data_IF_256237281441
#
_entry.id   IF_256237281441
#
_cell.length_a   1.000
_cell.length_b   1.000
_cell.length_c   1.000
_cell.angle_alpha   90.00
_cell.angle_beta   90.00
_cell.angle_gamma   90.00
#
_symmetry.space_group_name_H-M   'P 1'
#
loop_
_entity.id
_entity.type
_entity.pdbx_description
1 polymer ?
#
# COMPACT_ATOMS: atom_id res chain seq x y z
N UNK A 1 15.07 7.62 25.20
CA UNK A 1 14.05 7.66 24.53
C UNK A 1 13.05 8.65 25.10
N UNK A 2 12.19 9.61 24.09
CA UNK A 2 11.59 10.54 25.15
C UNK A 2 10.14 9.92 26.21
N UNK A 3 9.76 8.90 26.08
CA UNK A 3 8.89 8.76 26.70
C UNK A 3 8.76 7.83 27.92
N UNK A 4 10.06 7.03 27.88
CA UNK A 4 10.37 5.82 28.72
C UNK A 4 9.25 4.68 28.90
N UNK A 5 8.92 4.60 28.24
CA UNK A 5 7.57 3.54 27.96
C UNK A 5 8.19 2.21 27.88
N UNK A 6 7.32 1.16 29.02
CA UNK A 6 7.49 -0.22 28.79
C UNK A 6 7.34 -0.72 27.21
N UNK A 7 8.09 -1.19 26.84
CA UNK A 7 8.43 -1.71 25.38
C UNK A 7 7.01 -2.92 24.96
N UNK A 8 6.89 -3.59 26.63
CA UNK A 8 5.43 -4.69 26.64
C UNK A 8 4.46 -3.91 26.54
N UNK A 9 4.30 -2.66 26.35
CA UNK A 9 2.97 -1.72 27.11
C UNK A 9 2.26 -1.81 25.70
N UNK A 10 0.96 -1.81 26.34
CA UNK A 10 0.15 -1.83 24.87
C UNK A 10 -0.37 0.03 24.11
N UNK A 11 0.72 0.72 24.61
CA UNK A 11 0.56 2.13 24.47
C UNK A 11 2.10 2.05 23.31
N UNK A 12 2.70 1.76 23.49
CA UNK A 12 4.03 1.07 23.23
C UNK A 12 3.44 0.76 21.92
N UNK A 13 2.73 -0.89 22.02
CA UNK A 13 2.49 -1.44 20.37
C UNK A 13 1.51 -0.82 19.60
N UNK A 14 0.75 0.06 20.14
CA UNK A 14 -0.38 1.37 19.57
C UNK A 14 0.73 2.51 19.12
N UNK A 15 1.39 2.98 19.53
CA UNK A 15 2.13 3.80 18.59
C UNK A 15 3.16 3.11 17.47
N UNK A 16 3.63 1.97 17.54
CA UNK A 16 4.56 1.57 16.46
C UNK A 16 3.44 0.84 15.74
N UNK A 17 2.08 0.70 15.91
CA UNK A 17 1.17 -0.02 14.91
C UNK A 17 0.38 1.12 14.29
N UNK A 18 0.38 2.19 14.73
CA UNK A 18 0.43 3.75 14.24
C UNK A 18 1.42 4.05 13.02
N UNK A 19 2.31 3.97 13.25
CA UNK A 19 3.62 4.27 12.17
C UNK A 19 3.63 2.93 11.23
N UNK A 20 2.95 2.32 11.69
CA UNK A 20 2.82 0.75 10.53
C UNK A 20 1.27 0.97 9.60
N UNK A 21 0.85 1.00 9.95
CA UNK A 21 -0.31 1.24 9.18
C UNK A 21 -0.50 2.86 8.58
N UNK A 22 0.55 3.90 9.05
CA UNK A 22 0.59 4.97 7.94
C UNK A 22 1.13 4.75 6.59
N UNK A 23 2.56 4.43 7.11
CA UNK A 23 2.98 4.15 6.03
C UNK A 23 3.06 3.19 4.72
N UNK A 24 2.10 2.15 5.01
CA UNK A 24 1.31 1.13 4.15
C UNK A 24 -0.06 1.41 3.54
N UNK A 25 -0.75 1.76 4.81
CA UNK A 25 -2.18 1.70 3.87
C UNK A 25 -2.96 3.16 2.65
N UNK A 26 -2.42 4.10 3.41
CA UNK A 26 -2.41 5.15 2.79
C UNK A 26 -2.08 5.67 1.06
N UNK A 27 -1.24 4.62 0.62
CA UNK A 27 -0.60 4.47 -0.43
C UNK A 27 -1.70 3.75 -1.39
N UNK A 28 -2.40 3.13 -1.14
CA UNK A 28 -3.29 2.21 -1.89
C UNK A 28 -4.38 2.81 -2.68
N UNK A 29 -4.01 4.23 -1.88
CA UNK A 29 -5.18 5.27 -2.77
C UNK A 29 -4.96 5.59 -3.80
N UNK A 30 -3.70 5.57 -4.16
CA UNK A 30 -3.24 6.54 -5.25
C UNK A 30 -2.38 5.29 -6.38
N UNK A 31 -2.19 5.47 -7.55
CA UNK A 31 -1.77 4.56 -8.89
C UNK A 31 -0.27 4.04 -8.33
N UNK A 32 0.03 5.38 -8.02
CA UNK A 32 1.84 5.93 -7.73
C UNK A 32 2.18 5.76 -5.89
N UNK A 33 1.29 5.48 -5.20
CA UNK A 33 1.28 5.42 -3.74
C UNK A 33 2.16 3.84 -3.43
N UNK A 34 1.85 2.66 -3.82
CA UNK A 34 2.52 1.92 -3.93
C UNK A 34 3.74 1.28 -5.06
N UNK A 35 4.79 0.62 -4.64
CA UNK A 35 4.69 -0.25 -6.28
C UNK A 35 3.68 -1.63 -6.48
N UNK A 36 3.13 -1.89 -5.30
CA UNK A 36 2.64 -2.99 -5.43
C UNK A 36 1.73 -2.61 -6.72
N UNK A 37 1.11 -1.62 -6.29
CA UNK A 37 -0.19 -0.99 -7.60
C UNK A 37 0.24 -0.83 -8.70
N UNK A 38 1.71 0.08 -9.21
CA UNK A 38 2.52 -0.35 -10.20
C UNK A 38 2.40 -1.41 -10.99
N UNK A 39 3.19 -2.22 -10.45
CA UNK A 39 3.19 -3.84 -10.57
C UNK A 39 2.07 -4.81 -11.47
N UNK A 40 0.86 -4.48 -10.21
CA UNK A 40 -0.51 -4.67 -11.02
C UNK A 40 -1.00 -4.04 -12.05
N UNK A 41 -0.66 -2.93 -11.78
CA UNK A 41 -1.39 -1.79 -13.45
C UNK A 41 -0.73 -3.02 -14.71
N UNK A 42 0.87 -2.52 -14.45
CA UNK A 42 2.00 -3.27 -15.27
C UNK A 42 1.73 -4.30 -16.11
N UNK A 43 1.35 -5.55 -15.35
CA UNK A 43 0.85 -7.26 -15.98
C UNK A 43 -0.13 -6.70 -16.26
N UNK A 44 -1.25 -6.45 -16.01
CA UNK A 44 -2.98 -5.94 -16.92
C UNK A 44 -2.97 -5.35 -18.02
N UNK A 45 -1.54 -4.21 -18.12
CA UNK A 45 -1.51 -3.63 -19.36
C UNK A 45 -2.04 -4.34 -21.03
N UNK A 46 -1.86 -5.36 -21.03
CA UNK A 46 -2.21 -6.17 -22.06
C UNK A 46 -3.99 -6.71 -22.45
N UNK A 47 -4.31 -6.34 -21.39
CA UNK A 47 -5.77 -7.18 -21.08
C UNK A 47 -7.04 -5.71 -21.43
N UNK A 48 -6.01 -4.50 -20.43
CA UNK A 48 -7.15 -3.47 -20.52
C UNK A 48 -6.28 -2.16 -20.32
N UNK A 49 -6.77 -0.79 -20.31
CA UNK A 49 -6.46 0.52 -20.55
C UNK A 49 -6.43 0.79 -19.09
N UNK A 50 -4.97 1.08 -18.93
CA UNK A 50 -4.62 1.28 -17.31
C UNK A 50 -5.40 2.62 -17.45
N UNK A 51 -6.08 2.46 -16.10
CA UNK A 51 -6.54 4.02 -15.44
C UNK A 51 -5.51 5.02 -15.10
N UNK A 52 -6.06 6.29 -15.67
CA UNK A 52 -5.19 7.24 -14.85
C UNK A 52 -4.83 7.43 -13.62
N UNK A 53 -4.38 8.67 -13.76
CA UNK A 53 -3.77 8.52 -12.01
C UNK A 53 -4.95 8.92 -11.10
N UNK A 54 -5.88 10.01 -11.74
CA UNK A 54 -7.18 10.40 -11.17
C UNK A 54 -8.46 9.59 -11.02
N UNK A 55 -8.40 8.50 -12.45
CA UNK A 55 -9.50 7.72 -12.46
C UNK A 55 -9.03 6.29 -11.14
N UNK A 56 -7.62 6.07 -10.37
CA UNK A 56 -7.27 4.88 -10.20
C UNK A 56 -7.76 5.79 -8.52
N UNK A 57 -7.62 7.19 -8.19
CA UNK A 57 -7.57 7.71 -6.89
C UNK A 57 -9.22 7.85 -6.54
N UNK A 58 -9.74 8.13 -7.71
CA UNK A 58 -11.56 8.50 -7.69
C UNK A 58 -12.08 7.03 -7.28
N UNK A 59 -11.17 5.71 -8.21
CA UNK A 59 -12.11 4.69 -7.80
C UNK A 59 -11.54 4.19 -6.29
N UNK A 60 -10.84 4.49 -5.75
CA UNK A 60 -10.04 3.71 -4.50
C UNK A 60 -10.18 4.67 -3.41
N UNK A 61 -10.01 5.89 -3.15
CA UNK A 61 -9.66 6.79 -2.15
C UNK A 61 -10.93 6.57 -1.26
N UNK A 62 -12.42 6.72 -1.63
CA UNK A 62 -13.18 6.28 -0.68
C UNK A 62 -13.04 5.75 0.37
N UNK A 63 -12.45 4.35 -0.13
CA UNK A 63 -12.22 3.04 0.92
C UNK A 63 -11.06 3.27 1.78
N UNK A 64 -9.88 3.87 1.22
CA UNK A 64 -8.85 4.22 1.87
C UNK A 64 -8.70 5.45 2.98
N UNK A 65 -9.71 6.41 2.74
CA UNK A 65 -10.08 7.45 4.00
C UNK A 65 -10.47 6.69 4.65
N UNK A 66 -11.65 5.84 4.59
CA UNK A 66 -12.49 4.81 5.44
C UNK A 66 -11.40 4.00 6.53
N UNK A 67 -11.03 3.05 5.64
CA UNK A 67 -9.47 2.33 6.17
C UNK A 67 -8.82 2.96 7.39
N UNK A 68 -7.97 4.47 6.72
CA UNK A 68 -7.15 5.11 7.93
C UNK A 68 -8.03 5.43 8.88
N UNK A 69 -9.39 5.96 8.64
CA UNK A 69 -10.03 5.99 9.99
C UNK A 69 -10.16 5.10 11.18
N UNK A 70 -10.26 3.87 10.15
CA UNK A 70 -10.51 2.72 11.47
C UNK A 70 -9.12 2.19 12.12
N UNK A 71 -7.80 2.48 11.28
CA UNK A 71 -6.50 2.26 11.54
C UNK A 71 -6.63 3.53 12.59
N UNK A 72 -6.95 4.22 12.07
CA UNK A 72 -6.10 5.53 13.59
C UNK A 72 -7.34 4.98 14.78
N UNK A 73 -8.42 5.03 14.35
CA UNK A 73 -9.42 4.44 15.51
C UNK A 73 -8.79 3.35 16.48
N UNK A 74 -8.46 2.35 15.60
CA UNK A 74 -7.73 0.88 16.41
C UNK A 74 -6.63 1.26 16.91
N UNK A 75 -5.46 2.14 16.69
CA UNK A 75 -4.42 2.38 17.37
C UNK A 75 -4.61 3.47 18.32
N UNK A 76 -5.70 3.85 18.60
CA UNK A 76 -6.23 5.13 19.86
C UNK A 76 -6.91 4.59 20.84
N UNK A 77 -7.99 3.80 20.53
CA UNK A 77 -8.80 2.82 21.25
C UNK A 77 -8.40 1.64 21.73
N UNK A 78 -8.80 0.65 20.67
CA UNK A 78 -9.04 -0.54 20.56
C UNK A 78 -7.51 -1.18 21.27
N UNK A 79 -6.07 -1.09 20.89
CA UNK A 79 -5.03 -1.63 21.22
C UNK A 79 -4.40 -0.74 22.37
N UNK A 80 -4.58 0.29 23.23
CA UNK A 80 -4.40 0.85 24.51
C UNK A 80 -5.21 0.41 25.37
N UNK A 81 -6.73 0.55 24.80
CA UNK A 81 -8.12 -0.24 25.75
C UNK A 81 -7.98 0.96 27.06
N UNK A 82 -7.60 0.59 27.98
CA UNK A 82 -7.76 1.65 29.17
C UNK A 82 -6.22 1.92 29.97
N UNK A 83 -5.43 1.75 29.33
CA UNK A 83 -3.88 2.36 29.27
C UNK A 83 -3.75 3.90 29.01
N UNK A 84 -3.32 4.54 30.23
CA UNK A 84 -2.83 6.20 29.80
C UNK A 84 -1.57 6.60 28.90
N UNK A 85 -1.20 7.41 28.41
CA UNK A 85 0.05 7.68 28.25
C UNK A 85 0.61 8.16 29.60
N UNK A 86 1.45 7.53 30.18
CA UNK A 86 2.00 8.58 31.20
C UNK A 86 2.75 9.27 30.67
N UNK A 87 2.30 10.80 31.53
CA UNK A 87 3.62 11.99 31.37
C UNK A 87 3.10 12.59 29.93
N UNK A 88 1.79 12.62 29.72
CA UNK A 88 1.15 13.29 27.86
C UNK A 88 1.44 14.95 27.95
N UNK A 89 1.85 15.90 29.08
CA UNK A 89 2.24 17.09 29.02
C UNK A 89 3.94 16.88 28.62
N UNK A 90 4.56 16.19 29.53
CA UNK A 90 6.09 16.04 28.86
C UNK A 90 6.20 15.67 27.52
N UNK A 91 5.37 15.17 27.11
CA UNK A 91 5.14 14.65 25.32
C UNK A 91 4.55 15.87 24.61
N UNK A 92 3.91 16.54 24.83
CA UNK A 92 3.55 18.00 24.41
C UNK A 92 4.87 18.71 24.54
N UNK A 93 5.51 19.32 25.38
CA UNK A 93 6.95 19.89 26.03
C UNK A 93 8.19 18.87 24.66
N UNK A 94 8.27 17.67 24.70
CA UNK A 94 9.13 17.54 23.80
C UNK A 94 8.91 18.04 22.61
N UNK A 95 7.49 17.29 21.74
CA UNK A 95 7.21 17.69 20.55
C UNK A 95 7.80 19.48 20.29
N UNK A 96 7.27 20.14 21.35
CA UNK A 96 7.33 21.92 21.22
C UNK A 96 8.83 21.85 20.85
N UNK A 97 9.26 21.22 21.44
CA UNK A 97 10.76 21.75 21.78
C UNK A 97 11.34 21.21 20.46
N UNK A 98 11.35 20.26 19.96
CA UNK A 98 11.39 19.44 18.82
C UNK A 98 11.49 20.50 17.62
N UNK A 99 10.62 21.04 17.60
CA UNK A 99 9.08 21.78 16.35
C UNK A 99 10.13 22.83 16.39
N UNK A 100 10.87 23.47 17.86
CA UNK A 100 11.64 24.58 18.10
C UNK A 100 13.12 24.56 17.64
N UNK A 101 13.71 23.70 17.81
CA UNK A 101 14.74 23.05 17.51
C UNK A 101 15.14 22.62 15.80
N UNK A 102 14.34 22.50 14.75
CA UNK A 102 14.23 22.14 13.40
C UNK A 102 13.93 24.10 12.82
N UNK A 103 13.63 24.88 13.96
CA UNK A 103 13.36 26.32 13.06
C UNK A 103 12.38 26.60 11.91
N UNK A 104 12.47 26.91 11.31
CA UNK A 104 11.56 27.74 9.84
C UNK A 104 12.39 27.07 8.81
N UNK A 105 11.39 26.69 7.92
CA UNK A 105 11.75 25.78 6.66
C UNK A 105 12.65 26.16 5.48
N UNK A 106 14.00 25.71 5.73
CA UNK A 106 15.34 25.65 5.31
C UNK A 106 14.85 26.30 3.67
N UNK A 107 15.24 27.11 2.68
CA UNK A 107 15.57 26.96 1.39
C UNK A 107 15.59 25.70 0.13
N UNK A 108 15.88 24.50 1.08
CA UNK A 108 16.11 23.16 0.19
C UNK A 108 14.58 22.33 0.52
N UNK A 109 13.78 22.49 1.84
CA UNK A 109 12.70 22.38 2.20
C UNK A 109 11.88 22.72 1.40
N UNK A 110 11.79 24.19 0.83
CA UNK A 110 10.97 25.13 -0.32
C UNK A 110 10.92 24.34 -1.70
N UNK A 111 12.14 23.97 -1.92
CA UNK A 111 12.41 23.31 -2.86
C UNK A 111 11.75 22.26 -3.77
N UNK A 112 12.02 21.16 -2.46
CA UNK A 112 11.30 19.74 -2.86
C UNK A 112 10.13 20.02 -2.44
N UNK A 113 9.79 20.95 -1.21
CA UNK A 113 8.17 21.17 -1.70
C UNK A 113 7.50 21.55 -2.82
N UNK A 114 7.96 22.22 -3.37
CA UNK A 114 7.85 22.81 -5.09
C UNK A 114 7.83 21.58 -5.77
N UNK A 115 8.86 20.82 -5.99
CA UNK A 115 8.81 19.53 -6.94
C UNK A 115 7.66 18.66 -6.39
N UNK A 116 7.86 18.73 -5.26
CA UNK A 116 6.30 17.25 -4.75
C UNK A 116 5.08 17.73 -5.57
N UNK A 117 5.03 19.25 -4.89
CA UNK A 117 3.70 19.75 -5.87
C UNK A 117 3.30 19.72 -7.17
N UNK A 118 4.77 20.14 -7.98
CA UNK A 118 5.05 19.59 -9.43
C UNK A 118 4.67 18.39 -10.10
N UNK A 119 5.25 17.39 -9.14
CA UNK A 119 5.08 16.27 -9.11
C UNK A 119 3.90 15.96 -8.81
N UNK A 120 2.58 16.08 -7.84
CA UNK A 120 1.01 15.52 -7.65
C UNK A 120 0.15 16.32 -9.20
N UNK A 121 0.65 17.62 -9.08
CA UNK A 121 0.40 17.96 -10.20
C UNK A 121 0.53 17.70 -11.82
N UNK A 122 1.25 17.10 -12.00
CA UNK A 122 1.40 16.35 -12.98
C UNK A 122 1.37 15.08 -13.10
N UNK A 123 0.91 14.05 -12.16
CA UNK A 123 -0.27 12.82 -12.16
C UNK A 123 -1.24 13.18 -12.46
N UNK A 124 -1.45 14.74 -11.62
CA UNK A 124 -3.15 14.63 -12.00
C UNK A 124 -3.54 15.20 -13.41
N UNK A 125 -2.42 15.33 -14.06
CA UNK A 125 -2.71 16.19 -15.36
C UNK A 125 -2.53 15.20 -16.55
N UNK A 126 -1.83 13.83 -16.13
CA UNK A 126 -1.73 13.16 -17.10
C UNK A 126 -2.29 12.88 -18.11
N UNK A 127 -3.37 12.65 -17.99
CA UNK A 127 -4.72 12.80 -19.11
C UNK A 127 -4.69 13.63 -20.16
N UNK A 128 -4.22 15.09 -20.15
CA UNK A 128 -3.74 15.69 -20.73
C UNK A 128 -2.47 15.70 -21.50
N UNK A 129 -1.57 15.43 -20.78
CA UNK A 129 0.31 15.26 -21.49
C UNK A 129 0.18 13.95 -21.56
N UNK A 130 -0.13 12.84 -21.76
CA UNK A 130 -0.17 11.05 -21.70
C UNK A 130 1.10 10.25 -21.44
N UNK A 131 1.73 11.51 -20.20
CA UNK A 131 3.38 11.08 -19.72
C UNK A 131 2.69 10.27 -18.73
N UNK A 132 3.59 9.13 -18.99
CA UNK A 132 3.26 7.93 -17.45
C UNK A 132 3.78 8.43 -16.52
N UNK A 133 3.63 7.95 -15.27
CA UNK A 133 3.94 8.20 -14.23
C UNK A 133 5.24 7.68 -13.52
N UNK A 134 5.96 7.19 -14.06
CA UNK A 134 7.80 6.72 -14.51
C UNK A 134 8.50 7.96 -14.78
N UNK A 135 7.81 8.37 -15.94
CA UNK A 135 8.68 9.16 -16.39
C UNK A 135 8.71 10.66 -16.13
N UNK A 136 7.36 10.59 -15.51
CA UNK A 136 7.20 11.92 -14.48
C UNK A 136 7.99 12.31 -12.97
N UNK A 137 8.29 10.67 -12.65
CA UNK A 137 9.20 10.39 -11.17
C UNK A 137 11.02 10.86 -11.62
N UNK A 138 10.89 10.02 -12.99
CA UNK A 138 12.35 10.32 -13.18
C UNK A 138 12.86 11.58 -13.68
N UNK A 139 11.94 12.35 -14.16
CA UNK A 139 12.14 13.94 -14.33
C UNK A 139 12.52 14.62 -12.96
N UNK A 140 11.71 14.22 -12.40
CA UNK A 140 11.82 15.32 -10.72
C UNK A 140 12.67 14.39 -10.10
N UNK A 141 13.49 13.05 -10.00
CA UNK A 141 14.68 12.63 -9.84
C UNK A 141 15.46 13.36 -10.11
N UNK A 142 15.32 13.85 -11.79
CA UNK A 142 16.71 13.87 -12.47
C UNK A 142 17.19 16.13 -11.67
N UNK A 143 15.85 16.45 -11.53
CA UNK A 143 15.76 18.06 -11.14
C UNK A 143 16.56 17.52 -9.83
N UNK A 144 15.83 16.82 -8.85
CA UNK A 144 16.88 16.80 -7.80
C UNK A 144 18.46 17.14 -7.30
N UNK A 145 19.00 16.52 -8.81
CA UNK A 145 20.37 16.41 -9.27
C UNK A 145 20.98 18.06 -9.67
N UNK A 146 20.49 18.53 -10.28
CA UNK A 146 20.59 19.65 -11.38
C UNK A 146 21.18 20.65 -10.14
N UNK A 147 22.46 21.11 -10.44
CA UNK A 147 23.47 22.10 -9.37
C UNK A 147 22.61 23.41 -8.98
N UNK A 148 21.80 24.02 -10.04
CA UNK A 148 20.93 24.82 -9.18
C UNK A 148 19.77 24.40 -8.15
N UNK A 149 19.20 23.01 -8.18
CA UNK A 149 18.36 23.08 -7.08
C UNK A 149 19.29 22.28 -6.06
N UNK A 150 20.10 21.15 -6.15
CA UNK A 150 20.98 21.04 -5.35
C UNK A 150 20.42 20.11 -4.02
N UNK A 151 18.99 19.37 -3.94
CA UNK A 151 18.76 18.29 -2.71
C UNK A 151 19.00 17.00 -2.74
N UNK A 152 19.91 16.54 -4.41
CA UNK A 152 20.10 15.91 -3.95
C UNK A 152 21.70 15.42 -4.66
N UNK A 153 22.70 14.56 -4.12
CA UNK A 153 24.38 14.10 -4.60
C UNK A 153 24.38 12.81 -4.97
N UNK A 154 25.32 12.65 -5.67
CA UNK A 154 26.20 11.27 -6.16
C UNK A 154 26.24 10.16 -5.10
N UNK A 155 27.10 11.26 -3.84
CA UNK A 155 26.76 10.50 -2.60
C UNK A 155 25.57 9.47 -1.91
N UNK A 156 24.55 10.32 -2.54
CA UNK A 156 22.93 9.63 -2.07
C UNK A 156 22.75 8.38 -3.37
N UNK A 157 23.06 8.57 -4.25
CA UNK A 157 23.57 6.68 -5.18
C UNK A 157 24.21 5.92 -4.77
N UNK A 158 25.11 6.09 -3.71
CA UNK A 158 26.15 5.90 -3.18
C UNK A 158 25.41 4.42 -2.11
N UNK A 159 24.68 5.71 -1.19
CA UNK A 159 23.82 4.70 0.16
C UNK A 159 22.48 4.20 -0.74
N UNK A 160 22.37 3.87 -2.04
CA UNK A 160 20.63 3.03 -2.37
C UNK A 160 21.02 2.10 -1.72
N UNK A 161 19.80 0.86 -1.36
CA UNK A 161 20.16 -0.58 -1.33
C UNK A 161 19.80 -1.31 -2.40
N UNK A 162 21.18 -1.04 -3.30
CA UNK A 162 21.25 -2.08 -4.43
C UNK A 162 20.15 -3.98 -4.21
N UNK A 163 20.89 -4.18 -2.99
CA UNK A 163 20.27 -6.11 -2.60
C UNK A 163 18.77 -5.42 -2.86
N UNK A 164 17.80 -4.53 -2.62
CA UNK A 164 16.82 -4.09 -2.45
C UNK A 164 16.47 -4.25 -4.16
N UNK A 165 16.93 -3.40 -4.89
CA UNK A 165 16.60 -3.44 -6.15
C UNK A 165 16.59 -4.41 -7.19
N UNK A 166 17.89 -5.20 -6.65
CA UNK A 166 17.72 -6.27 -7.31
C UNK A 166 16.82 -7.17 -6.82
N UNK A 167 16.37 -7.43 -5.87
CA UNK A 167 14.97 -7.82 -4.88
C UNK A 167 13.78 -7.33 -5.92
N UNK A 168 13.53 -6.59 -6.27
CA UNK A 168 12.63 -6.00 -6.67
C UNK A 168 12.43 -6.13 -8.71
N UNK A 169 13.91 -5.75 -8.76
CA UNK A 169 13.71 -6.80 -10.38
C UNK A 169 13.26 -8.27 -10.51
N UNK A 170 13.87 -9.27 -9.38
CA UNK A 170 14.00 -10.47 -9.54
C UNK A 170 12.17 -10.70 -9.64
N UNK A 171 11.50 -9.93 -8.09
CA UNK A 171 9.93 -10.31 -8.00
C UNK A 171 9.16 -10.17 -9.81
N UNK A 172 10.02 -9.04 -10.36
CA UNK A 172 9.08 -8.74 -11.76
C UNK A 172 9.70 -9.76 -12.38
N UNK A 173 10.72 -10.44 -12.61
CA UNK A 173 11.31 -11.53 -13.57
C UNK A 173 10.29 -12.71 -13.27
N UNK A 174 10.22 -13.16 -12.09
CA UNK A 174 9.58 -13.94 -11.45
C UNK A 174 8.55 -14.21 -12.01
N UNK A 175 7.83 -13.32 -11.77
CA UNK A 175 6.06 -12.91 -12.82
C UNK A 175 5.45 -13.51 -14.01
N UNK A 176 7.07 -12.39 -14.69
CA UNK A 176 7.08 -12.75 -16.10
C UNK A 176 7.41 -13.98 -16.80
N UNK A 177 8.09 -14.49 -15.96
CA UNK A 177 8.68 -15.94 -16.39
C UNK A 177 7.42 -16.68 -15.96
N UNK A 178 6.27 -16.62 -14.88
CA UNK A 178 4.99 -17.43 -14.75
C UNK A 178 4.13 -17.05 -15.72
N UNK A 179 3.85 -16.28 -16.39
CA UNK A 179 3.30 -15.66 -17.55
C UNK A 179 3.47 -16.67 -18.66
N UNK A 180 4.97 -16.08 -19.14
CA UNK A 180 5.35 -17.26 -20.36
C UNK A 180 5.06 -18.21 -20.14
N UNK A 181 5.58 -19.31 -18.72
CA UNK A 181 5.47 -20.59 -18.43
C UNK A 181 3.50 -21.09 -18.23
N UNK A 182 2.59 -20.04 -18.55
CA UNK A 182 1.51 -20.41 -18.95
C UNK A 182 1.20 -20.37 -17.19
N UNK A 183 1.61 -20.08 -15.72
CA UNK A 183 0.93 -20.04 -14.87
C UNK A 183 -0.46 -19.44 -14.76
N UNK A 184 -0.72 -18.78 -14.96
CA UNK A 184 -1.76 -17.98 -15.23
C UNK A 184 -3.06 -18.47 -15.84
N UNK A 185 -2.32 -18.94 -16.44
CA UNK A 185 -3.83 -19.91 -17.68
C UNK A 185 -4.12 -21.02 -16.01
N UNK A 186 -2.72 -21.87 -15.53
CA UNK A 186 -3.07 -22.75 -14.88
C UNK A 186 -3.75 -22.46 -13.62
N UNK A 187 -3.19 -21.28 -13.13
CA UNK A 187 -3.75 -21.15 -11.40
C UNK A 187 -5.50 -20.68 -12.19
N UNK A 188 -5.77 -20.00 -13.67
CA UNK A 188 -7.66 -19.69 -13.40
C UNK A 188 -8.17 -20.95 -13.82
N UNK A 189 -7.51 -22.11 -14.26
CA UNK A 189 -7.88 -23.12 -14.61
C UNK A 189 -8.38 -24.07 -13.29
N UNK A 190 -7.89 -23.59 -12.03
CA UNK A 190 -8.04 -24.42 -11.15
C UNK A 190 -8.56 -23.53 -9.80
N UNK A 191 -9.11 -22.23 -10.23
CA UNK A 191 -9.71 -21.27 -9.38
C UNK A 191 -11.35 -21.02 -9.90
N UNK A 192 -11.51 -20.82 -11.25
CA UNK A 192 -12.95 -20.96 -12.18
C UNK A 192 -13.64 -21.61 -12.22
N UNK A 193 -13.23 -23.08 -11.79
CA UNK A 193 -14.49 -24.23 -11.21
C UNK A 193 -14.71 -23.79 -9.72
N UNK A 194 -14.32 -23.70 -8.96
CA UNK A 194 -14.75 -22.96 -7.33
C UNK A 194 -15.06 -21.92 -7.25
N UNK A 195 -15.30 -21.22 -8.57
CA UNK A 195 -15.90 -19.60 -8.03
C UNK A 195 -17.38 -19.35 -9.71
N UNK A 196 -17.06 -20.55 -10.44
CA UNK A 196 -18.27 -20.45 -12.06
C UNK A 196 -19.75 -20.31 -10.94
N UNK A 197 -20.63 -19.34 -11.59
CA UNK A 197 -21.80 -19.01 -10.61
C UNK A 197 -21.62 -18.11 -9.44
N UNK A 198 -20.78 -18.23 -9.28
CA UNK A 198 -20.79 -16.85 -8.10
C UNK A 198 -20.98 -15.40 -8.66
N UNK A 199 -21.48 -14.51 -8.17
CA UNK A 199 -22.16 -13.44 -7.72
C UNK A 199 -20.88 -12.35 -8.17
N UNK A 200 -20.53 -11.56 -9.18
CA UNK A 200 -19.65 -10.64 -9.14
C UNK A 200 -18.97 -9.94 -7.63
N UNK A 201 -20.18 -9.68 -6.47
CA UNK A 201 -19.54 -9.56 -4.98
C UNK A 201 -18.71 -10.18 -4.59
N UNK A 202 -19.07 -11.87 -4.71
CA UNK A 202 -18.04 -12.63 -4.04
C UNK A 202 -16.82 -13.00 -4.95
N UNK A 203 -17.07 -12.72 -6.50
CA UNK A 203 -15.13 -12.62 -7.02
C UNK A 203 -14.60 -11.69 -6.45
N UNK A 204 -15.27 -10.70 -6.18
CA UNK A 204 -14.23 -9.38 -5.35
C UNK A 204 -14.06 -9.92 -3.65
N UNK A 205 -14.77 -10.29 -3.50
CA UNK A 205 -14.56 -10.71 -2.16
C UNK A 205 -13.56 -11.99 -1.88
N UNK A 206 -13.37 -13.06 -3.05
CA UNK A 206 -12.74 -14.26 -3.15
C UNK A 206 -11.33 -13.74 -3.48
N UNK A 207 -11.11 -12.82 -4.36
CA UNK A 207 -9.36 -12.22 -4.76
C UNK A 207 -9.12 -11.64 -3.57
N UNK A 208 -9.66 -10.73 -2.70
CA UNK A 208 -9.26 -9.98 -1.43
C UNK A 208 -8.78 -11.23 -0.60
N UNK A 209 -9.49 -12.82 -0.39
CA UNK A 209 -9.31 -13.73 0.69
C UNK A 209 -8.20 -14.44 0.17
N UNK A 210 -8.29 -14.66 -1.22
CA UNK A 210 -6.62 -14.68 -1.45
C UNK A 210 -5.48 -14.52 -1.31
N UNK A 211 -5.21 -13.30 -1.80
CA UNK A 211 -4.57 -12.23 -1.28
C UNK A 211 -4.11 -12.19 0.30
N UNK A 212 -5.04 -12.67 1.12
CA UNK A 212 -5.04 -12.65 2.60
C UNK A 212 -3.93 -14.01 2.38
N UNK A 213 -4.79 -14.73 1.77
CA UNK A 213 -4.28 -16.31 2.09
C UNK A 213 -2.65 -16.41 1.72
N UNK A 214 -2.25 -15.81 0.57
CA UNK A 214 -1.11 -16.10 -0.63
C UNK A 214 -0.23 -15.53 0.73
N UNK A 215 -0.05 -13.85 1.20
CA UNK A 215 0.72 -13.65 2.16
C UNK A 215 1.53 -14.47 2.96
N UNK A 216 0.49 -15.49 3.60
CA UNK A 216 1.13 -16.90 4.59
C UNK A 216 2.47 -17.22 3.64
N UNK A 217 2.25 -17.39 1.98
CA UNK A 217 3.38 -18.30 1.71
C UNK A 217 4.49 -17.54 0.55
N UNK A 218 3.37 -16.58 0.28
CA UNK A 218 4.70 -15.35 -0.82
C UNK A 218 4.79 -14.07 -0.32
N UNK A 219 5.76 -13.46 -0.75
CA UNK A 219 5.91 -11.56 -0.23
C UNK A 219 4.61 -10.96 -1.16
N UNK A 220 4.33 -9.89 -0.58
CA UNK A 220 3.31 -8.83 -1.52
C UNK A 220 3.85 -8.86 -2.78
N UNK A 221 4.74 -8.62 -2.83
CA UNK A 221 5.62 -8.16 -3.85
C UNK A 221 5.78 -9.51 -4.99
N UNK A 222 5.87 -10.87 -4.62
CA UNK A 222 5.90 -11.87 -5.61
C UNK A 222 4.52 -11.91 -5.97
N UNK A 223 3.27 -12.07 -4.82
CA UNK A 223 1.96 -11.92 -5.07
C UNK A 223 1.71 -11.48 -5.96
N UNK A 224 1.61 -10.20 -5.90
CA UNK A 224 1.42 -9.39 -7.07
C UNK A 224 1.23 -9.42 -8.48
N UNK A 225 2.84 -9.51 -8.28
CA UNK A 225 3.80 -9.89 -9.70
C UNK A 225 3.23 -11.09 -10.09
N UNK A 226 2.61 -12.33 -9.61
CA UNK A 226 2.37 -13.54 -10.20
C UNK A 226 0.88 -13.55 -10.35
N UNK A 227 0.24 -13.13 -9.71
CA UNK A 227 -1.21 -13.40 -9.62
C UNK A 227 -2.10 -12.37 -10.17
N UNK A 228 -1.69 -10.99 -10.25
CA UNK A 228 -2.33 -9.89 -10.90
C UNK A 228 -3.21 -10.24 -12.51
N UNK A 229 -1.75 -10.79 -13.52
CA UNK A 229 -3.16 -11.38 -14.31
C UNK A 229 -3.89 -12.06 -14.43
N UNK A 230 -3.94 -13.40 -13.50
CA UNK A 230 -4.88 -14.59 -13.37
C UNK A 230 -6.14 -13.82 -12.78
N UNK A 231 -6.07 -12.98 -12.10
CA UNK A 231 -6.92 -12.60 -11.46
C UNK A 231 -7.93 -11.39 -12.85
N UNK A 232 -7.27 -10.82 -13.39
CA UNK A 232 -7.71 -10.52 -14.44
C UNK A 232 -8.26 -11.33 -15.79
N UNK A 233 -7.75 -11.81 -15.99
CA UNK A 233 -7.92 -13.34 -16.86
C UNK A 233 -9.34 -13.66 -16.43
N UNK A 234 -9.48 -13.99 -14.88
CA UNK A 234 -10.66 -14.25 -14.48
C UNK A 234 -11.63 -13.45 -14.39
N UNK A 235 -11.73 -12.45 -14.19
CA UNK A 235 -12.63 -11.50 -14.31
C UNK A 235 -12.92 -11.20 -15.65
N UNK A 236 -12.33 -11.14 -16.52
CA UNK A 236 -12.85 -11.72 -18.31
C UNK A 236 -13.14 -12.50 -18.67
N UNK A 237 -13.01 -13.58 -17.81
CA UNK A 237 -13.83 -15.31 -18.37
C UNK A 237 -14.99 -14.73 -17.99
N UNK A 238 -15.72 -14.25 -16.48
CA UNK A 238 -17.03 -14.18 -16.06
C UNK A 238 -17.69 -12.73 -16.86
N UNK A 239 -16.77 -11.99 -17.78
CA UNK A 239 -17.52 -10.56 -18.42
C UNK A 239 -17.58 -9.49 -17.42
N UNK A 240 -16.45 -9.55 -16.47
CA UNK A 240 -16.85 -8.69 -15.36
C UNK A 240 -15.63 -7.47 -15.89
N UNK A 241 -15.34 -6.14 -15.47
CA UNK A 241 -14.16 -5.58 -15.17
C UNK A 241 -13.41 -6.01 -14.42
N UNK A 242 -11.64 -5.91 -14.76
CA UNK A 242 -11.00 -6.64 -14.37
C UNK A 242 -10.60 -5.95 -12.43
N UNK A 243 -10.81 -4.34 -12.85
CA UNK A 243 -10.62 -3.49 -12.02
C UNK A 243 -10.61 -3.64 -10.22
N UNK A 244 -12.24 -3.64 -10.33
CA UNK A 244 -12.37 -4.02 -9.23
C UNK A 244 -11.85 -5.46 -8.13
N UNK A 245 -11.61 -6.59 -9.03
CA UNK A 245 -10.92 -7.64 -8.31
C UNK A 245 -9.58 -7.10 -8.25
N UNK A 246 -8.62 -6.31 -9.03
CA UNK A 246 -7.35 -6.20 -8.55
C UNK A 246 -7.24 -5.74 -7.27
N UNK A 247 -8.15 -3.97 -7.67
CA UNK A 247 -8.44 -3.15 -6.12
C UNK A 247 -8.21 -4.07 -5.02
N UNK A 248 -9.64 -5.40 -5.24
CA UNK A 248 -9.48 -6.11 -4.14
C UNK A 248 -8.59 -6.58 -3.23
N UNK A 249 -8.09 -7.07 -4.70
CA UNK A 249 -6.65 -8.21 -4.58
C UNK A 249 -5.62 -7.13 -3.89
N UNK A 250 -5.15 -6.22 -4.10
CA UNK A 250 -4.43 -5.52 -3.67
C UNK A 250 -4.75 -4.79 -1.97
N UNK A 251 -5.88 -4.79 -1.68
CA UNK A 251 -6.58 -4.58 -0.53
C UNK A 251 -5.97 -5.81 0.47
N UNK A 252 -6.51 -7.29 -0.30
CA UNK A 252 -6.03 -8.11 0.45
C UNK A 252 -4.37 -8.53 0.94
N UNK A 253 -3.83 -8.13 -0.09
CA UNK A 253 -2.10 -7.92 0.21
C UNK A 253 -1.47 -6.74 0.98
N UNK A 254 -2.47 -5.85 1.37
CA UNK A 254 -1.69 -4.84 2.29
C UNK A 254 -2.32 -5.55 3.79
N UNK A 255 -2.82 -7.14 3.86
CA UNK A 255 -3.25 -7.39 5.37
C UNK A 255 -2.59 -8.35 5.83
N UNK A 256 -1.18 -8.00 6.65
CA UNK A 256 -0.39 -9.13 6.85
C UNK A 256 -0.66 -9.35 8.63
N UNK A 257 -0.51 -11.09 8.52
CA UNK A 257 -0.51 -11.24 10.61
C UNK A 257 0.95 -11.94 10.84
N UNK A 258 1.37 -12.10 10.57
CA UNK A 258 2.73 -12.73 10.48
C UNK A 258 3.96 -11.85 10.37
N UNK A 259 5.23 -11.68 10.85
CA UNK A 259 6.16 -10.77 10.99
C UNK A 259 6.83 -11.03 9.41
N UNK A 260 6.98 -12.05 8.99
CA UNK A 260 7.47 -12.55 7.94
C UNK A 260 7.48 -12.30 6.99
N UNK A 261 5.91 -12.15 6.36
CA UNK A 261 5.13 -11.84 5.54
C UNK A 261 5.59 -10.53 4.33
N UNK A 262 6.09 -9.46 5.80
CA UNK A 262 6.43 -8.20 4.83
C UNK A 262 7.88 -7.39 5.88
N UNK A 263 8.76 -7.69 5.09
CA UNK A 263 10.36 -6.70 5.79
C UNK A 263 9.93 -5.89 6.40
N UNK A 264 8.78 -4.35 5.86
CA UNK A 264 8.55 -3.65 7.21
C UNK A 264 8.22 -3.66 8.40
N UNK A 265 7.57 -4.62 8.20
CA UNK A 265 6.54 -5.57 9.84
C UNK A 265 8.04 -6.31 10.44
N UNK A 266 8.76 -7.22 9.60
CA UNK A 266 9.48 -8.13 10.35
C UNK A 266 10.51 -6.95 11.11
N UNK A 267 11.05 -5.92 10.64
CA UNK A 267 11.75 -5.02 11.00
C UNK A 267 11.09 -4.16 12.55
N UNK A 268 9.83 -3.93 12.35
CA UNK A 268 8.82 -3.10 13.24
C UNK A 268 9.17 -3.91 14.55
N UNK A 269 8.81 -5.99 14.07
CA UNK A 269 8.74 -6.33 15.16
C UNK A 269 9.85 -6.77 15.88
N UNK A 270 10.77 -6.43 15.17
CA UNK A 270 12.33 -6.54 15.91
C UNK A 270 12.75 -5.34 17.11
N UNK A 271 12.10 -4.50 16.65
CA UNK A 271 12.21 -3.62 17.52
C UNK A 271 12.28 -3.86 19.44
N UNK A 272 11.12 -4.75 19.22
CA UNK A 272 10.77 -5.52 20.31
C UNK A 272 9.54 -4.66 21.28
N UNK A 273 9.45 -3.35 20.80
CA UNK A 273 7.82 -2.69 21.25
C UNK A 273 7.28 -2.88 20.56
N UNK A 274 6.52 -4.03 20.25
CA UNK A 274 4.94 -4.52 20.00
C UNK A 274 5.05 -5.94 20.33
N UNK A 275 3.95 -6.48 20.99
CA UNK A 275 3.58 -7.52 21.41
C UNK A 275 3.34 -8.36 20.57
N UNK A 276 3.48 -9.60 20.08
CA UNK A 276 2.38 -10.35 19.18
C UNK A 276 0.92 -10.71 19.53
N UNK A 277 0.56 -10.68 20.75
CA UNK A 277 -0.85 -10.27 20.66
C UNK A 277 -1.61 -9.01 20.90
N UNK A 278 -1.03 -7.90 21.13
CA UNK A 278 -1.75 -6.73 19.98
C UNK A 278 -1.59 -6.59 18.77
N UNK A 279 -0.60 -6.92 18.42
CA UNK A 279 -0.31 -7.43 16.89
C UNK A 279 -1.50 -8.16 15.78
N UNK A 280 -1.57 -9.40 16.29
CA UNK A 280 -2.49 -10.45 15.89
C UNK A 280 -4.34 -10.13 16.44
N UNK A 281 -3.83 -9.17 17.53
CA UNK A 281 -5.60 -8.65 17.84
C UNK A 281 -5.72 -7.05 17.01
N UNK A 282 -5.02 -6.60 16.19
CA UNK A 282 -5.07 -5.59 15.74
C UNK A 282 -5.16 -5.59 13.90
N UNK A 283 -4.02 -6.93 13.22
CA UNK A 283 -4.26 -6.51 12.58
C UNK A 283 -5.50 -7.81 11.75
N UNK A 284 -5.65 -8.34 12.84
CA UNK A 284 -7.19 -9.31 12.62
C UNK A 284 -8.43 -8.95 12.29
N UNK A 285 -8.38 -7.77 13.16
CA UNK A 285 -9.32 -6.86 13.49
C UNK A 285 -9.61 -5.96 11.79
N UNK A 286 -8.29 -5.34 11.73
CA UNK A 286 -8.22 -4.82 10.22
C UNK A 286 -8.49 -5.88 8.93
N UNK A 287 -8.14 -6.94 9.07
CA UNK A 287 -8.68 -7.61 7.67
C UNK A 287 -10.12 -8.04 7.66
N UNK A 288 -10.56 -8.50 9.11
CA UNK A 288 -12.48 -8.53 9.15
C UNK A 288 -13.02 -6.98 9.03
N UNK A 289 -12.53 -6.15 9.22
CA UNK A 289 -12.94 -4.56 8.76
C UNK A 289 -12.61 -4.45 7.35
N UNK A 290 -12.06 -4.49 6.75
CA UNK A 290 -11.46 -4.31 5.41
C UNK A 290 -12.35 -5.21 4.72
N UNK A 291 -12.47 -6.71 4.89
CA UNK A 291 -13.32 -7.22 4.45
C UNK A 291 -14.77 -6.83 4.09
N UNK A 292 -15.69 -6.59 5.27
CA UNK A 292 -16.81 -5.74 5.76
C UNK A 292 -17.10 -4.23 4.86
N UNK A 293 -15.87 -3.33 5.08
CA UNK A 293 -16.26 -1.90 4.03
C UNK A 293 -15.98 -2.60 2.88
N UNK A 294 -15.06 -3.38 1.97
CA UNK A 294 -15.19 -3.54 0.49
C UNK A 294 -16.62 -4.20 -0.06
N UNK A 295 -17.36 -5.08 0.90
CA UNK A 295 -18.36 -5.82 0.79
C UNK A 295 -19.60 -4.72 0.82
N UNK A 296 -19.67 -3.71 2.11
CA UNK A 296 -20.83 -2.84 2.21
C UNK A 296 -20.57 -1.80 1.35
N UNK A 297 -19.20 -1.03 1.16
CA UNK A 297 -19.34 0.54 0.79
C UNK A 297 -18.32 0.30 -0.77
N UNK A 298 -17.37 0.06 -0.95
CA UNK A 298 -16.79 -0.24 -1.65
C UNK A 298 -17.45 -0.93 -3.04
N UNK A 299 -17.89 -2.03 -2.86
CA UNK A 299 -18.46 -2.45 -3.78
C UNK A 299 -20.09 -2.18 -4.35
N UNK A 300 -20.54 -1.42 -3.72
CA UNK A 300 -21.74 -0.67 -3.90
C UNK A 300 -21.37 0.77 -4.98
N UNK A 301 -19.94 1.03 -4.25
CA UNK A 301 -19.60 2.51 -4.92
C UNK A 301 -18.90 2.57 -6.43
N UNK A 302 -18.32 1.14 -6.41
CA UNK A 302 -17.80 0.84 -7.99
C UNK A 302 -19.25 0.27 -8.58
N UNK A 303 -19.88 0.23 -8.19
CA UNK A 303 -21.09 0.25 -9.20
C UNK A 303 -22.18 1.49 -9.81
N UNK A 304 -22.48 2.17 -8.27
CA UNK A 304 -22.79 3.29 -8.59
C UNK A 304 -21.42 4.40 -9.82
N UNK A 305 -19.96 3.82 -9.87
CA UNK A 305 -19.36 4.72 -10.60
C UNK A 305 -19.46 3.78 -12.14
N UNK A 306 -19.94 2.77 -12.05
CA UNK A 306 -20.26 2.33 -13.37
C UNK A 306 -18.98 1.57 -13.62
N UNK A 307 -17.84 1.29 -12.81
CA UNK A 307 -16.50 -0.01 -12.83
C UNK A 307 -16.97 -1.59 -12.73
N UNK A 308 -18.40 -1.58 -12.24
CA UNK A 308 -18.88 -3.34 -11.89
C UNK A 308 -20.12 -3.26 -12.48
#
# INVERSE_FOLDING_TARGET
MALELDPKSRISSAIIMAGFCSATSPGYGFLTGTEMSLIAMDQIKSIITIPTWGEYALANLPFIILYCCFSIFMCVKIIPGKEHIPHEDHLKEVVAERLRDMGPMTTQEWKLLILMICAITGLLTSKWHGLNGYFLYALIAICCYLPWIGLASFENVRKLNVGFLVFIVACLGMGSVAVHLGAAKWFASLVVPLIDGLSPIWLVLSSYLSAVAVNFMLTPLAAVSALSLPWAEIAQHVNMNPLPMLYSFLYGLDQYIFPYEYALYMYIFSTGYITPKHMFKGLGLRILFVAVILMLLQVPYWKLIGLM
#
